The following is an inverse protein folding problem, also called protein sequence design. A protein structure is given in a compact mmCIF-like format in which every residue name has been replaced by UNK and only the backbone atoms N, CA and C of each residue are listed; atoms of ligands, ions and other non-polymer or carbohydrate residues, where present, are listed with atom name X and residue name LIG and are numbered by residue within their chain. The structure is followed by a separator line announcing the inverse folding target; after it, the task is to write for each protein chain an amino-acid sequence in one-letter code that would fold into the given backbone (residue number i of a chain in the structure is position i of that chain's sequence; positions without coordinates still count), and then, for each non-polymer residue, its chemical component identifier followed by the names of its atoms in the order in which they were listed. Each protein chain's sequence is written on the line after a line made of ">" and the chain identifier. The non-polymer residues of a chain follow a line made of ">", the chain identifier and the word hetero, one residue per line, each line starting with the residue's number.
data_IF_385790609450
#
_entry.id   IF_385790609450
#
_cell.length_a   1.000
_cell.length_b   1.000
_cell.length_c   1.000
_cell.angle_alpha   90.00
_cell.angle_beta   90.00
_cell.angle_gamma   90.00
#
_symmetry.space_group_name_H-M   'P 1'
#
loop_
_entity.id
_entity.type
_entity.pdbx_description
1 polymer ?
#
# COMPACT_ATOMS: atom_id res chain seq x y z
N UNK A 1 34.19 1.41 36.55
CA UNK A 1 32.73 2.09 35.90
C UNK A 1 32.80 1.80 34.64
N UNK A 2 33.28 0.70 34.02
CA UNK A 2 33.10 0.24 32.48
C UNK A 2 32.32 -0.43 32.26
N UNK A 3 31.75 -1.19 32.62
CA UNK A 3 30.56 -2.23 32.94
C UNK A 3 29.33 -1.49 32.62
N UNK A 4 28.66 -0.41 33.09
CA UNK A 4 27.47 -0.02 32.77
C UNK A 4 27.39 1.09 31.65
N UNK A 5 27.97 1.56 30.68
CA UNK A 5 27.68 2.14 29.49
C UNK A 5 27.15 0.93 28.69
N UNK A 6 27.46 -0.42 28.88
CA UNK A 6 27.04 -1.88 28.21
C UNK A 6 25.63 -1.68 27.95
N UNK A 7 24.97 -2.07 29.26
CA UNK A 7 23.99 -2.81 29.42
C UNK A 7 22.80 -1.61 29.50
N UNK A 8 22.77 -0.28 28.77
CA UNK A 8 22.22 0.61 28.60
C UNK A 8 22.17 0.42 27.25
N UNK A 9 22.78 0.61 26.17
CA UNK A 9 22.91 0.07 25.00
C UNK A 9 22.42 -1.32 24.37
N UNK A 10 22.86 -2.33 25.11
CA UNK A 10 22.00 -3.54 24.93
C UNK A 10 20.52 -3.75 25.15
N UNK A 11 19.97 -2.71 26.22
CA UNK A 11 18.35 -2.41 26.25
C UNK A 11 17.79 -1.38 24.66
N UNK A 12 18.84 -0.74 24.54
CA UNK A 12 18.28 -0.42 23.15
C UNK A 12 18.39 -0.91 22.02
N UNK A 13 19.32 -1.65 21.83
CA UNK A 13 19.54 -2.76 20.60
C UNK A 13 18.59 -3.74 20.61
N UNK A 14 17.82 -4.01 21.69
CA UNK A 14 16.45 -5.19 22.03
C UNK A 14 15.23 -4.48 21.82
N UNK A 15 15.13 -2.55 22.21
CA UNK A 15 14.52 -1.87 21.43
C UNK A 15 14.03 -1.58 20.26
N UNK A 16 14.98 -1.46 19.27
CA UNK A 16 15.56 -0.92 18.24
C UNK A 16 14.63 -2.39 17.49
N UNK A 17 15.75 -3.53 17.74
CA UNK A 17 14.60 -4.80 17.15
C UNK A 17 12.87 -5.07 17.37
N UNK A 18 12.68 -4.90 18.71
CA UNK A 18 11.26 -5.04 18.85
C UNK A 18 10.35 -4.01 17.84
N UNK A 19 10.67 -2.78 17.75
CA UNK A 19 9.60 -1.54 16.50
C UNK A 19 10.00 -2.28 15.05
N UNK A 20 11.66 -2.66 14.98
CA UNK A 20 11.63 -3.42 13.65
C UNK A 20 10.82 -4.40 13.38
N UNK A 21 10.61 -5.23 14.48
CA UNK A 21 9.97 -6.58 14.34
C UNK A 21 8.01 -5.94 13.92
N UNK A 22 7.82 -4.92 14.87
CA UNK A 22 6.18 -4.59 14.85
C UNK A 22 6.19 -3.84 13.60
N UNK A 23 7.14 -2.95 12.88
CA UNK A 23 6.87 -1.78 11.66
C UNK A 23 6.73 -3.52 10.70
N UNK A 24 7.64 -4.10 10.79
CA UNK A 24 7.74 -5.17 9.63
C UNK A 24 6.68 -5.96 9.41
N UNK A 25 5.88 -6.51 10.71
CA UNK A 25 4.42 -7.20 11.02
C UNK A 25 3.40 -6.37 10.04
N UNK A 26 3.46 -5.25 10.43
CA UNK A 26 2.26 -4.30 10.26
C UNK A 26 2.35 -3.52 8.73
N UNK A 27 3.75 -3.74 8.48
CA UNK A 27 3.71 -3.60 6.56
C UNK A 27 3.45 -4.49 5.65
N UNK A 28 3.93 -5.87 6.48
CA UNK A 28 3.20 -7.14 5.49
C UNK A 28 2.35 -7.57 5.44
N UNK A 29 1.61 -6.88 6.82
CA UNK A 29 0.38 -6.91 6.61
C UNK A 29 -0.73 -6.55 6.40
N UNK A 30 -0.34 -4.95 6.10
CA UNK A 30 -0.53 -3.73 5.32
C UNK A 30 -0.22 -4.33 3.58
N UNK A 31 0.24 -4.76 3.31
CA UNK A 31 0.42 -5.32 1.89
C UNK A 31 -0.15 -6.82 1.44
N UNK A 32 -0.85 -7.34 3.00
CA UNK A 32 -1.59 -8.24 2.50
C UNK A 32 -2.87 -7.65 2.03
N UNK A 33 -3.25 -7.01 2.99
CA UNK A 33 -4.82 -6.16 3.19
C UNK A 33 -5.01 -5.20 1.51
N UNK A 34 -4.06 -4.39 1.55
CA UNK A 34 -3.94 -3.85 -0.28
C UNK A 34 -4.64 -4.68 -1.18
N UNK A 35 -4.03 -5.94 -1.27
CA UNK A 35 -4.07 -6.86 -2.06
C UNK A 35 -5.28 -7.39 -2.04
N UNK A 36 -5.91 -7.52 -0.85
CA UNK A 36 -7.26 -8.51 -0.60
C UNK A 36 -8.13 -7.34 -0.91
N UNK A 37 -8.11 -6.01 -0.74
CA UNK A 37 -9.01 -4.96 -1.17
C UNK A 37 -9.26 -4.69 -2.78
N UNK A 38 -8.00 -4.71 -3.22
CA UNK A 38 -8.02 -4.32 -5.02
C UNK A 38 -8.92 -5.84 -5.30
N UNK A 39 -8.90 -7.32 -4.81
CA UNK A 39 -9.53 -8.03 -5.10
C UNK A 39 -11.23 -7.75 -4.63
N UNK A 40 -12.07 -7.04 -3.94
CA UNK A 40 -13.16 -6.81 -3.57
C UNK A 40 -13.61 -5.87 -4.17
N UNK A 41 -12.66 -5.20 -4.47
CA UNK A 41 -12.91 -4.26 -5.59
C UNK A 41 -13.31 -4.71 -6.93
N UNK A 42 -12.37 -5.21 -7.53
CA UNK A 42 -12.58 -5.77 -8.75
C UNK A 42 -13.41 -7.17 -9.02
N UNK A 43 -13.65 -7.88 -7.56
CA UNK A 43 -15.28 -8.96 -7.79
C UNK A 43 -16.77 -7.73 -7.60
N UNK A 44 -16.36 -6.58 -7.16
CA UNK A 44 -17.94 -5.74 -6.93
C UNK A 44 -17.93 -4.74 -8.82
N UNK A 45 -16.54 -4.89 -9.16
CA UNK A 45 -16.93 -4.31 -10.55
C UNK A 45 -16.97 -5.58 -12.04
N UNK A 46 -16.31 -6.70 -11.51
CA UNK A 46 -16.18 -7.37 -12.70
C UNK A 46 -16.46 -8.88 -11.70
N UNK A 47 -18.12 -9.19 -11.44
CA UNK A 47 -18.33 -10.60 -11.15
C UNK A 47 -17.48 -11.57 -11.10
N UNK A 48 -17.39 -12.73 -10.44
CA UNK A 48 -16.85 -13.91 -9.99
C UNK A 48 -16.62 -15.02 -11.37
N UNK A 49 -15.90 -14.98 -11.96
CA UNK A 49 -15.42 -15.86 -12.91
C UNK A 49 -13.88 -16.38 -13.30
N UNK A 50 -14.05 -17.14 -13.22
CA UNK A 50 -12.52 -17.89 -13.52
C UNK A 50 -11.69 -17.26 -14.89
N UNK A 51 -12.51 -16.77 -15.91
CA UNK A 51 -11.96 -16.53 -16.70
C UNK A 51 -11.78 -15.07 -17.41
N UNK A 52 -11.46 -13.84 -16.80
CA UNK A 52 -11.65 -12.10 -16.86
C UNK A 52 -11.91 -12.02 -18.29
N UNK A 53 -11.05 -12.97 -19.34
CA UNK A 53 -11.23 -12.88 -20.96
C UNK A 53 -12.54 -13.06 -21.59
N UNK A 54 -12.69 -14.49 -20.98
CA UNK A 54 -14.50 -14.39 -21.49
C UNK A 54 -15.65 -13.38 -21.16
N UNK A 55 -15.42 -12.73 -20.12
CA UNK A 55 -16.37 -11.82 -19.28
C UNK A 55 -16.50 -10.27 -20.14
N UNK A 56 -15.43 -9.98 -20.29
CA UNK A 56 -14.36 -8.77 -20.68
C UNK A 56 -14.95 -8.87 -22.46
N UNK A 57 -15.09 -9.70 -22.70
CA UNK A 57 -16.09 -10.43 -24.37
C UNK A 57 -17.04 -10.33 -24.47
N UNK A 58 -17.97 -10.64 -23.23
CA UNK A 58 -19.13 -10.61 -22.92
C UNK A 58 -20.00 -9.93 -22.48
N UNK A 59 -19.01 -8.42 -22.06
CA UNK A 59 -19.72 -7.50 -21.40
C UNK A 59 -19.78 -6.00 -22.31
N UNK A 60 -21.04 -5.16 -22.46
CA UNK A 60 -21.02 -4.12 -23.02
C UNK A 60 -19.77 -2.94 -22.78
N UNK A 61 -18.58 -3.02 -23.90
CA UNK A 61 -17.81 -2.23 -24.01
C UNK A 61 -17.98 -0.40 -23.22
N UNK A 62 -18.98 0.02 -22.99
CA UNK A 62 -19.36 0.92 -22.07
C UNK A 62 -19.00 0.76 -20.66
N UNK A 63 -19.19 -0.47 -20.17
CA UNK A 63 -19.11 -0.95 -18.59
C UNK A 63 -17.52 -1.26 -18.36
N UNK A 64 -16.73 -1.35 -19.62
CA UNK A 64 -15.13 -1.65 -19.24
C UNK A 64 -14.50 -0.38 -19.27
N UNK A 65 -15.16 0.60 -19.70
CA UNK A 65 -14.86 2.02 -19.79
C UNK A 65 -14.79 2.86 -18.62
N UNK A 66 -16.73 2.99 -17.96
CA UNK A 66 -17.15 3.64 -17.37
C UNK A 66 -16.41 3.35 -15.66
N UNK A 67 -16.26 1.98 -15.48
CA UNK A 67 -15.72 1.60 -14.22
C UNK A 67 -14.26 2.24 -13.96
N UNK A 68 -13.73 1.77 -14.99
CA UNK A 68 -11.89 2.40 -14.06
C UNK A 68 -12.07 3.90 -14.59
N UNK A 69 -12.62 4.39 -15.55
CA UNK A 69 -13.05 6.12 -15.26
C UNK A 69 -13.49 6.38 -14.25
N UNK A 70 -14.65 6.24 -13.32
CA UNK A 70 -15.33 6.49 -12.40
C UNK A 70 -14.62 6.32 -11.06
N UNK A 71 -13.50 4.80 -10.80
CA UNK A 71 -12.47 4.66 -10.14
C UNK A 71 -11.78 5.70 -9.76
N UNK A 72 -11.07 5.93 -11.46
CA UNK A 72 -9.94 6.15 -11.50
C UNK A 72 -10.26 8.40 -11.11
N UNK A 73 -11.58 8.37 -11.39
CA UNK A 73 -11.73 10.17 -10.74
C UNK A 73 -12.33 10.21 -9.51
N UNK A 74 -12.55 8.90 -8.52
CA UNK A 74 -12.96 9.12 -7.32
C UNK A 74 -11.40 9.08 -7.01
N UNK A 75 -10.36 8.27 -7.06
CA UNK A 75 -9.63 8.61 -7.08
C UNK A 75 -8.43 9.59 -6.68
N UNK A 76 -8.70 10.42 -8.05
CA UNK A 76 -7.96 11.32 -8.69
C UNK A 76 -8.19 13.21 -7.79
N UNK A 77 -9.75 12.71 -7.41
CA UNK A 77 -10.25 13.84 -6.81
C UNK A 77 -9.86 13.73 -4.90
N UNK A 78 -9.98 12.36 -4.57
CA UNK A 78 -9.13 12.41 -3.29
C UNK A 78 -7.75 12.39 -3.18
N UNK A 79 -7.00 12.13 -3.86
CA UNK A 79 -5.04 12.74 -4.42
C UNK A 79 -5.30 13.92 -4.39
N UNK A 80 -5.68 14.52 -5.21
CA UNK A 80 -5.90 16.24 -5.66
C UNK A 80 -6.16 16.78 -4.18
N UNK A 81 -7.32 16.28 -3.77
CA UNK A 81 -7.55 17.71 -2.21
C UNK A 81 -6.79 16.90 -1.03
N UNK A 82 -6.64 15.64 -0.83
CA UNK A 82 -6.61 15.48 0.63
C UNK A 82 -5.16 14.97 0.70
N UNK A 83 -4.43 14.17 -0.38
CA UNK A 83 -2.83 13.68 -0.34
C UNK A 83 -2.21 13.86 -1.97
N UNK A 84 -2.06 15.37 -1.90
CA UNK A 84 -0.81 15.76 -3.02
C UNK A 84 0.21 14.99 -3.31
N UNK A 85 1.15 14.75 -2.33
CA UNK A 85 1.94 13.86 -1.97
C UNK A 85 1.77 12.48 -2.34
N UNK A 86 0.88 11.87 -2.11
CA UNK A 86 0.50 10.23 -2.19
C UNK A 86 0.44 10.20 -4.58
N UNK A 87 1.10 11.47 -4.75
CA UNK A 87 1.20 11.19 -6.45
C UNK A 87 2.12 10.36 -7.13
N UNK A 88 3.40 10.06 -6.54
CA UNK A 88 4.27 9.54 -6.87
C UNK A 88 4.49 7.51 -6.34
N UNK A 89 5.10 6.75 -7.03
CA UNK A 89 5.35 5.83 -6.65
C UNK A 89 5.88 5.66 -5.24
N UNK A 90 5.64 6.58 -3.95
CA UNK A 90 6.34 6.37 -3.34
C UNK A 90 7.40 5.77 -2.67
N UNK A 91 8.72 5.54 -3.52
CA UNK A 91 9.76 4.50 -3.39
C UNK A 91 10.43 5.73 -3.29
N UNK A 92 10.78 7.05 -4.56
CA UNK A 92 11.90 8.55 -4.48
C UNK A 92 11.33 9.14 -2.73
N UNK A 93 9.89 9.17 -2.58
CA UNK A 93 10.08 10.00 -1.28
C UNK A 93 10.72 9.42 -0.03
N UNK A 94 10.68 7.98 0.13
CA UNK A 94 11.29 7.29 1.05
C UNK A 94 13.20 7.60 0.76
N UNK A 95 13.25 7.40 -0.43
CA UNK A 95 14.85 7.78 -0.61
C UNK A 95 15.26 9.28 -0.53
N UNK A 96 14.16 10.03 -0.73
CA UNK A 96 14.88 11.65 -0.25
C UNK A 96 14.81 11.63 1.44
N UNK A 97 13.58 11.02 1.84
CA UNK A 97 13.96 11.30 3.06
C UNK A 97 15.44 10.69 3.73
N UNK A 98 15.91 9.44 3.09
CA UNK A 98 17.08 9.17 3.74
C UNK A 98 18.37 9.71 3.68
N UNK A 99 17.99 10.65 2.02
CA UNK A 99 19.47 11.19 1.61
C UNK A 99 19.76 12.70 2.44
N UNK A 100 18.43 13.27 2.90
CA UNK A 100 18.03 14.75 3.26
C UNK A 100 18.07 14.63 4.78
N UNK A 101 17.69 13.38 5.59
CA UNK A 101 18.53 13.17 6.77
C UNK A 101 20.39 13.11 7.50
#
# INVERSE_FOLDING_TARGET
>A
MHRLHTDLRQTEHIYMILIALVIGLLGGLFAVGSRELIRIVQLGAWSQSSNLVDQIRSLPWWWKISIPTFGGLCVGIIIHYFAREAKGHGVPEVIKAMVFE
#
